data_IF_397583216132
#
_entry.id   IF_397583216132
#
_cell.length_a   1.000
_cell.length_b   1.000
_cell.length_c   1.000
_cell.angle_alpha   90.00
_cell.angle_beta   90.00
_cell.angle_gamma   90.00
#
_symmetry.space_group_name_H-M   'P 1'
#
loop_
_entity.id
_entity.type
_entity.pdbx_description
1 polymer ?
#
# COMPACT_ATOMS: atom_id res chain seq x y z
N UNK A 1 8.57 -7.34 -7.28
CA UNK A 1 9.57 -5.90 -6.65
C UNK A 1 9.02 -4.95 -5.83
N UNK A 2 7.71 -4.64 -5.05
CA UNK A 2 7.20 -3.86 -4.37
C UNK A 2 7.45 -4.79 -3.25
N UNK A 3 7.39 -5.87 -3.11
CA UNK A 3 7.48 -7.02 -1.87
C UNK A 3 8.96 -7.13 -1.76
N UNK A 4 9.64 -6.92 -3.01
CA UNK A 4 11.19 -6.59 -2.18
C UNK A 4 11.50 -5.89 -2.04
N UNK A 5 11.23 -4.64 -2.50
CA UNK A 5 11.60 -3.02 -1.69
C UNK A 5 11.09 -2.85 -0.32
N UNK A 6 9.95 -3.62 -0.13
CA UNK A 6 9.49 -3.55 1.50
C UNK A 6 10.20 -4.33 2.73
N UNK A 7 10.80 -5.31 1.65
CA UNK A 7 12.18 -6.32 2.58
C UNK A 7 13.10 -5.37 2.72
N UNK A 8 13.78 -4.16 2.23
CA UNK A 8 14.25 -3.20 2.24
C UNK A 8 14.35 -1.58 3.15
N UNK A 9 12.79 -1.69 2.81
CA UNK A 9 12.28 -0.72 3.41
C UNK A 9 10.73 -0.74 4.14
N UNK A 10 10.53 -1.28 5.23
CA UNK A 10 9.43 -2.08 5.80
C UNK A 10 8.51 -1.01 6.28
N UNK A 11 8.85 0.20 6.47
CA UNK A 11 8.13 1.41 7.07
C UNK A 11 7.89 2.64 5.72
N UNK A 12 7.95 2.30 4.36
CA UNK A 12 8.28 2.97 3.51
C UNK A 12 6.61 2.93 3.13
N UNK A 13 5.48 3.84 3.72
CA UNK A 13 4.52 3.85 3.11
C UNK A 13 3.90 4.12 1.51
N UNK A 14 4.88 4.61 1.32
CA UNK A 14 4.78 4.87 -0.66
C UNK A 14 4.81 3.46 -1.12
N UNK A 15 5.77 2.82 -0.57
CA UNK A 15 5.45 1.36 -1.16
C UNK A 15 4.24 0.41 -0.78
N UNK A 16 3.80 0.31 -0.01
CA UNK A 16 2.51 -0.19 0.18
C UNK A 16 1.34 0.11 -0.58
N UNK A 17 1.08 1.47 -0.90
CA UNK A 17 0.61 2.18 -1.82
C UNK A 17 0.66 1.67 -3.55
N UNK A 18 1.55 1.88 -3.53
CA UNK A 18 2.16 1.20 -5.08
C UNK A 18 2.04 0.15 -5.32
N UNK A 19 2.11 -1.08 -4.22
CA UNK A 19 1.69 -2.14 -4.13
C UNK A 19 0.00 -2.64 -3.80
N UNK A 20 -0.72 -1.96 -3.46
CA UNK A 20 -1.74 -1.98 -3.60
C UNK A 20 -2.67 -1.53 -5.10
N UNK A 21 -1.96 -0.31 -5.18
CA UNK A 21 -2.25 0.08 -6.68
C UNK A 21 -2.10 -1.31 -7.85
N UNK A 22 -0.77 -1.35 -7.61
CA UNK A 22 -0.51 -2.89 -8.62
C UNK A 22 -1.80 -3.88 -8.67
N UNK A 23 -2.12 -4.32 -7.15
CA UNK A 23 -2.86 -5.12 -6.93
C UNK A 23 -4.35 -5.03 -6.93
N UNK A 24 -5.25 -3.69 -7.26
CA UNK A 24 -6.02 -3.32 -7.49
C UNK A 24 -6.22 -3.55 -9.33
N UNK A 25 -4.95 -3.24 -10.02
CA UNK A 25 -4.63 -3.36 -11.17
C UNK A 25 -5.01 -4.92 -11.55
N UNK A 26 -4.62 -6.11 -10.79
CA UNK A 26 -4.36 -7.32 -10.66
C UNK A 26 -5.72 -7.51 -10.43
N UNK A 27 -6.98 -6.95 -10.17
CA UNK A 27 -8.22 -6.74 -9.41
C UNK A 27 -8.19 -8.45 -7.99
N UNK A 28 -6.71 -7.62 -7.42
CA UNK A 28 -6.72 -8.40 -5.89
C UNK A 28 -7.24 -7.06 -5.21
N UNK A 29 -8.28 -7.07 -4.99
CA UNK A 29 -8.90 -6.16 -3.97
C UNK A 29 -8.79 -6.27 -2.45
N UNK A 30 -8.73 -7.59 -1.76
CA UNK A 30 -8.57 -7.76 -0.26
C UNK A 30 -6.69 -7.37 0.02
N UNK A 31 -5.74 -7.87 -1.32
CA UNK A 31 -4.61 -7.66 -0.92
C UNK A 31 -4.61 -6.16 -1.16
N UNK A 32 -5.00 -5.19 -2.39
CA UNK A 32 -4.63 -4.16 -2.03
C UNK A 32 -5.19 -3.36 -0.73
N UNK A 33 -6.28 -3.75 -0.44
CA UNK A 33 -6.98 -3.10 1.06
C UNK A 33 -5.86 -3.05 2.29
N UNK A 34 -5.47 -4.70 2.53
CA UNK A 34 -4.32 -4.51 3.67
C UNK A 34 -3.53 -4.01 3.07
N UNK A 35 -2.70 -3.84 2.03
CA UNK A 35 -1.46 -2.86 1.68
C UNK A 35 -1.88 -1.13 1.64
N UNK A 36 -3.28 -0.67 1.33
CA UNK A 36 -3.45 0.49 2.06
C UNK A 36 -3.96 0.83 3.13
N UNK A 37 -4.25 0.13 3.93
CA UNK A 37 -4.36 -0.08 5.99
C UNK A 37 -2.85 0.08 6.08
N UNK A 38 -1.98 -0.89 5.50
CA UNK A 38 -0.64 -0.51 6.18
C UNK A 38 0.40 0.64 5.73
N UNK A 39 0.01 1.07 4.84
CA UNK A 39 0.54 2.48 4.17
C UNK A 39 0.15 3.65 5.55
N UNK A 40 -1.94 3.45 5.68
CA UNK A 40 -2.20 4.25 7.02
C UNK A 40 -1.83 4.31 8.28
N UNK A 41 -1.48 2.98 8.31
CA UNK A 41 -0.52 2.61 9.66
C UNK A 41 0.17 3.22 9.63
N UNK A 42 1.39 3.49 9.01
CA UNK A 42 2.67 3.70 9.10
C UNK A 42 2.81 5.35 8.77
N UNK A 43 1.47 5.43 8.07
CA UNK A 43 1.27 7.22 7.66
C UNK A 43 0.00 7.70 7.95
N UNK A 44 -0.68 7.91 8.84
CA UNK A 44 -1.99 7.96 9.24
C UNK A 44 -2.68 9.55 8.61
N UNK A 45 -1.44 10.40 8.38
CA UNK A 45 -1.68 11.69 7.61
C UNK A 45 -1.73 11.55 6.68
N UNK A 46 -1.45 10.73 5.67
CA UNK A 46 -1.55 10.42 4.17
C UNK A 46 -2.57 10.32 3.80
N UNK A 47 -2.68 11.63 2.88
CA UNK A 47 -4.13 11.83 2.24
C UNK A 47 -4.40 10.81 1.01
N UNK A 48 -2.81 10.30 0.13
CA UNK A 48 -3.01 9.55 -0.89
C UNK A 48 -3.12 7.74 -0.48
N UNK A 49 -3.20 7.55 0.76
CA UNK A 49 -3.23 6.57 1.09
C UNK A 49 -5.07 6.33 1.85
N UNK A 50 -5.59 7.34 1.64
CA UNK A 50 -6.82 6.92 1.89
C UNK A 50 -8.00 6.96 0.56
N UNK A 51 -7.00 7.25 -0.53
CA UNK A 51 -7.63 7.42 -2.03
C UNK A 51 -7.31 6.15 -2.44
N UNK A 52 -6.79 4.97 -2.07
CA UNK A 52 -6.31 3.38 -2.04
C UNK A 52 -7.40 2.71 -1.11
N UNK A 53 -7.57 3.01 -0.25
CA UNK A 53 -8.44 2.41 0.65
C UNK A 53 -9.93 2.66 0.30
N UNK A 54 -10.61 3.85 -0.50
CA UNK A 54 -11.75 3.88 -1.19
C UNK A 54 -11.50 2.85 -2.68
#
# INVERSE_FOLDING_TARGET
>A
IFSLALKLAPDNHILYSNRSAAHLALKHHEKALGDAESALKLKPDWSKGYLRKG
#
